data_IF_404779259192
#
_entry.id   IF_404779259192
#
_cell.length_a   1.000
_cell.length_b   1.000
_cell.length_c   1.000
_cell.angle_alpha   90.00
_cell.angle_beta   90.00
_cell.angle_gamma   90.00
#
_symmetry.space_group_name_H-M   'P 1'
#
loop_
_entity.id
_entity.type
_entity.pdbx_description
1 polymer ?
#
# COMPACT_ATOMS: atom_id res chain seq x y z
N UNK A 1 -13.24 6.72 8.52
CA UNK A 1 -12.50 7.21 7.11
C UNK A 1 -11.98 5.99 6.60
N UNK A 2 -11.96 5.39 5.21
CA UNK A 2 -11.53 4.54 4.81
C UNK A 2 -10.01 4.73 4.51
N UNK A 3 -9.04 4.11 5.53
CA UNK A 3 -7.93 3.71 5.25
C UNK A 3 -7.41 3.25 4.46
N UNK A 4 -7.62 3.05 3.18
CA UNK A 4 -7.49 1.77 2.25
C UNK A 4 -7.69 1.79 0.63
N UNK A 5 -6.62 1.61 0.11
CA UNK A 5 -6.91 2.52 -1.57
C UNK A 5 -6.53 0.89 -2.18
N UNK A 6 -7.11 0.67 -3.23
CA UNK A 6 -6.67 -0.26 -4.40
C UNK A 6 -5.14 0.11 -4.70
N UNK A 7 -4.14 -0.99 -4.82
CA UNK A 7 -3.14 -0.64 -5.60
C UNK A 7 -3.43 -0.11 -7.10
N UNK A 8 -2.31 1.07 -7.11
CA UNK A 8 -2.04 2.12 -8.54
C UNK A 8 -1.67 0.86 -9.19
N UNK A 9 -1.27 0.88 -10.99
CA UNK A 9 -0.70 -0.17 -11.81
C UNK A 9 0.80 0.04 -11.30
N UNK A 10 1.88 0.79 -11.05
CA UNK A 10 2.72 0.82 -10.14
C UNK A 10 3.29 0.10 -9.37
N UNK A 11 2.16 0.53 -8.67
CA UNK A 11 2.26 -0.20 -7.24
C UNK A 11 1.96 -1.72 -7.09
N UNK A 12 1.28 -1.87 -8.58
CA UNK A 12 1.10 -3.35 -8.19
C UNK A 12 2.09 -4.09 -9.19
N UNK A 13 2.63 -3.29 -10.05
CA UNK A 13 3.91 -4.04 -10.80
C UNK A 13 5.53 -4.22 -9.57
N UNK A 14 5.61 -3.32 -8.92
CA UNK A 14 6.53 -3.32 -7.27
C UNK A 14 6.01 -4.77 -6.73
N UNK A 15 5.26 -5.26 -6.39
CA UNK A 15 4.55 -6.29 -5.83
C UNK A 15 4.14 -7.74 -6.27
N UNK A 16 4.38 -7.48 -7.79
CA UNK A 16 3.57 -8.38 -8.80
C UNK A 16 4.50 -9.98 -8.97
N UNK A 17 5.57 -9.66 -8.73
CA UNK A 17 6.66 -10.67 -8.76
C UNK A 17 6.40 -11.33 -7.34
N UNK A 18 5.95 -11.36 -6.20
CA UNK A 18 5.33 -12.09 -5.05
C UNK A 18 3.86 -12.08 -5.36
N UNK A 19 2.98 -11.40 -5.54
CA UNK A 19 1.51 -11.57 -5.94
C UNK A 19 1.23 -11.49 -7.66
N UNK A 20 0.71 -12.45 -8.19
CA UNK A 20 0.55 -12.11 -9.51
C UNK A 20 -0.80 -12.23 -10.00
N UNK A 21 -1.84 -11.41 -8.73
CA UNK A 21 -2.92 -10.88 -8.95
C UNK A 21 -2.85 -9.46 -8.28
N UNK A 22 -2.67 -8.66 -8.71
CA UNK A 22 -2.32 -7.26 -7.40
C UNK A 22 -3.81 -6.62 -7.84
N UNK A 23 -4.83 -6.89 -8.83
CA UNK A 23 -5.94 -6.28 -8.67
C UNK A 23 -6.78 -5.83 -7.57
N UNK A 24 -6.70 -6.94 -7.01
CA UNK A 24 -7.60 -7.53 -5.38
C UNK A 24 -6.74 -6.63 -4.39
N UNK A 25 -5.48 -6.20 -4.72
CA UNK A 25 -4.30 -5.84 -3.56
C UNK A 25 -4.86 -4.33 -2.84
N UNK A 26 -5.01 -4.14 -1.80
CA UNK A 26 -5.04 -2.67 -1.73
C UNK A 26 -4.22 -2.30 -0.33
N UNK A 27 -3.87 -0.67 -0.61
CA UNK A 27 -2.90 -0.59 0.58
C UNK A 27 -3.38 0.59 1.29
N UNK A 28 -2.90 0.64 2.75
CA UNK A 28 -2.78 1.60 3.45
C UNK A 28 -2.76 3.09 3.26
N UNK A 29 -3.45 3.79 2.93
CA UNK A 29 -3.55 5.22 2.90
C UNK A 29 -3.12 6.39 4.03
N UNK A 30 -2.81 5.85 5.33
CA UNK A 30 -2.55 6.78 6.41
C UNK A 30 -0.58 6.46 6.18
N UNK A 31 -0.38 7.86 6.56
CA UNK A 31 0.65 8.98 6.45
C UNK A 31 1.92 7.85 7.25
N UNK A 32 2.78 7.84 6.52
CA UNK A 32 4.18 6.54 6.45
C UNK A 32 3.74 5.05 6.58
N UNK A 33 2.57 4.87 6.16
CA UNK A 33 1.93 3.75 5.76
C UNK A 33 2.04 2.77 4.25
N UNK A 34 3.16 1.80 4.90
CA UNK A 34 3.49 0.75 3.64
C UNK A 34 2.86 -0.57 3.36
N UNK A 35 1.71 -0.53 4.55
CA UNK A 35 0.82 -1.90 4.45
C UNK A 35 0.15 -2.47 3.08
N UNK A 36 0.10 -3.16 2.38
CA UNK A 36 -0.58 -3.60 1.34
C UNK A 36 -1.42 -5.21 1.86
N UNK A 37 -2.43 -5.40 1.27
CA UNK A 37 -3.49 -6.62 1.69
C UNK A 37 -4.61 -6.73 0.64
N UNK A 38 -5.27 -7.87 0.36
CA UNK A 38 -6.13 -8.46 -0.27
C UNK A 38 -7.43 -7.78 0.06
N UNK A 39 -8.06 -6.92 -0.27
CA UNK A 39 -9.24 -6.73 -0.25
C UNK A 39 -10.37 -7.41 0.79
N UNK A 40 -10.16 -8.79 0.22
CA UNK A 40 -11.40 -9.78 0.43
C UNK A 40 -10.50 -11.12 1.51
N UNK A 41 -9.27 -10.52 2.14
CA UNK A 41 -8.58 -11.42 3.09
C UNK A 41 -8.36 -10.44 4.08
N UNK A 42 -7.89 -10.18 5.31
CA UNK A 42 -7.57 -9.29 6.10
C UNK A 42 -5.84 -10.16 6.39
N UNK A 43 -5.27 -10.99 5.53
CA UNK A 43 -4.01 -11.48 6.06
C UNK A 43 -3.45 -12.19 4.60
N UNK A 44 -2.27 -12.07 4.73
CA UNK A 44 -1.32 -12.73 3.17
C UNK A 44 -0.90 -11.33 2.72
N UNK A 45 -1.46 -10.08 3.15
CA UNK A 45 -0.57 -8.51 2.81
C UNK A 45 0.65 -9.03 3.23
N UNK A 46 1.34 -7.52 2.38
CA UNK A 46 3.10 -7.40 2.53
C UNK A 46 2.93 -5.89 2.86
N UNK A 47 4.59 -5.50 2.69
CA UNK A 47 4.96 -4.53 2.59
C UNK A 47 5.53 -3.63 1.39
N UNK A 48 4.81 -2.50 1.08
CA UNK A 48 5.34 -1.68 -0.07
C UNK A 48 7.02 -1.44 -0.30
N UNK A 49 7.58 -1.20 -1.35
CA UNK A 49 9.11 -0.83 -0.99
C UNK A 49 8.84 0.83 -0.82
N UNK A 50 9.92 1.09 -0.15
CA UNK A 50 9.95 2.54 0.42
C UNK A 50 9.95 3.47 -0.32
N UNK A 51 10.03 3.30 -1.37
CA UNK A 51 9.76 4.08 -2.94
C UNK A 51 8.52 4.33 -2.99
N UNK A 52 7.41 3.95 -2.28
CA UNK A 52 5.77 3.96 -2.71
C UNK A 52 5.67 4.37 -1.20
N UNK A 53 6.49 4.58 -0.06
CA UNK A 53 5.80 5.31 0.93
C UNK A 53 4.76 6.17 0.96
N UNK A 54 3.99 5.91 1.33
CA UNK A 54 3.34 7.53 1.57
C UNK A 54 4.34 8.41 2.34
N UNK A 55 4.22 9.43 1.84
CA UNK A 55 5.14 10.40 2.49
C UNK A 55 3.77 10.89 3.94
N UNK A 56 4.29 10.51 5.18
CA UNK A 56 4.38 11.12 6.12
C UNK A 56 4.13 13.01 6.21
N UNK A 57 3.51 13.67 5.75
CA UNK A 57 3.37 14.90 5.98
C UNK A 57 4.71 15.53 7.01
N UNK A 58 5.91 16.18 6.11
CA UNK A 58 6.59 16.28 7.25
C UNK A 58 6.22 17.01 7.95
N UNK A 59 6.21 17.25 9.78
CA UNK A 59 5.55 18.17 10.33
C UNK A 59 6.36 19.43 9.60
N UNK A 60 5.45 19.73 9.27
CA UNK A 60 5.78 21.78 9.03
C UNK A 60 5.72 22.66 10.44
N UNK A 61 6.65 22.32 11.08
CA UNK A 61 7.04 23.56 11.64
C UNK A 61 6.35 23.32 13.37
N UNK A 62 6.83 23.44 14.47
CA UNK A 62 6.89 24.35 15.64
C UNK A 62 7.98 24.48 16.05
#
# INVERSE_FOLDING_TARGET
MQTFRRLDPKEGAAVREKHPYTADLWRCTAEGCRWYQPWHKQGGGGLLPEELKIPAAAPESA
#
